data_IF_361402681680
#
_entry.id   IF_361402681680
#
_cell.length_a   1.000
_cell.length_b   1.000
_cell.length_c   1.000
_cell.angle_alpha   90.00
_cell.angle_beta   90.00
_cell.angle_gamma   90.00
#
_symmetry.space_group_name_H-M   'P 1'
#
loop_
_entity.id
_entity.type
_entity.pdbx_description
1 polymer ?
#
# COMPACT_ATOMS: atom_id res chain seq x y z
N UNK A 1 -4.07 -3.30 -8.56
CA UNK A 1 -5.35 -3.36 -7.67
C UNK A 1 -5.46 -4.33 -6.66
N UNK A 2 -6.50 -3.30 -5.61
CA UNK A 2 -6.54 -4.13 -4.52
C UNK A 2 -8.73 -4.41 -4.39
N UNK A 3 -8.74 -5.69 -4.42
CA UNK A 3 -10.56 -5.60 -4.67
C UNK A 3 -10.55 -5.83 -3.27
N UNK A 4 -11.87 -5.62 -2.41
CA UNK A 4 -12.21 -5.87 -1.10
C UNK A 4 -14.10 -6.70 -1.09
N UNK A 5 -14.18 -7.35 -0.62
CA UNK A 5 -15.47 -7.98 -0.30
C UNK A 5 -16.83 -6.89 -0.22
N UNK A 6 -16.37 -6.07 0.50
CA UNK A 6 -17.05 -5.14 1.16
C UNK A 6 -16.86 -3.33 0.71
N UNK A 7 -18.20 -2.52 0.22
CA UNK A 7 -17.74 -0.96 0.06
C UNK A 7 -16.79 -0.36 0.96
N UNK A 8 -15.78 0.27 0.81
CA UNK A 8 -14.82 0.54 1.34
C UNK A 8 -15.11 2.43 0.76
N UNK A 9 -14.41 3.31 1.41
CA UNK A 9 -14.23 4.70 1.27
C UNK A 9 -12.59 5.13 1.52
N UNK A 10 -11.70 5.49 0.93
CA UNK A 10 -10.84 6.04 1.03
C UNK A 10 -10.38 7.47 1.90
N UNK A 11 -10.03 7.30 2.89
CA UNK A 11 -10.43 8.59 3.76
C UNK A 11 -8.86 9.27 3.91
N UNK A 12 -7.83 8.32 3.77
CA UNK A 12 -6.07 8.89 3.13
C UNK A 12 -5.30 8.11 3.54
N UNK A 13 -4.15 8.27 3.41
CA UNK A 13 -2.97 7.64 3.28
C UNK A 13 -1.51 8.37 3.75
N UNK A 14 -0.16 7.31 4.77
CA UNK A 14 0.45 7.92 4.82
C UNK A 14 2.00 7.07 4.47
N UNK A 15 3.19 6.92 3.82
CA UNK A 15 3.30 8.86 3.21
C UNK A 15 2.53 8.90 1.77
N UNK A 16 2.50 10.17 1.59
CA UNK A 16 1.60 10.71 0.88
C UNK A 16 2.11 10.07 -0.84
N UNK A 17 3.57 10.24 -1.22
CA UNK A 17 3.93 10.39 -2.12
C UNK A 17 5.24 9.29 -2.85
N UNK A 18 5.50 8.60 -1.22
CA UNK A 18 6.86 7.85 -1.85
C UNK A 18 7.02 7.23 -0.37
N UNK A 19 7.20 5.93 -0.22
CA UNK A 19 7.87 5.03 0.85
C UNK A 19 8.17 3.98 0.70
N UNK A 20 8.47 2.81 1.59
CA UNK A 20 8.58 1.55 1.58
C UNK A 20 7.62 0.84 2.27
N UNK A 21 6.90 1.45 3.27
CA UNK A 21 5.52 1.25 3.15
C UNK A 21 4.40 2.22 2.95
N UNK A 22 3.03 2.25 2.95
CA UNK A 22 1.87 2.49 2.57
C UNK A 22 1.25 1.77 3.27
N UNK A 23 0.46 2.67 4.14
CA UNK A 23 -0.90 2.63 4.91
C UNK A 23 -1.65 3.58 4.47
N UNK A 24 -2.71 2.96 4.19
CA UNK A 24 -3.85 3.62 3.82
C UNK A 24 -4.90 3.36 5.01
N UNK A 25 -5.77 4.67 5.14
CA UNK A 25 -6.58 4.63 6.14
C UNK A 25 -8.11 4.49 5.25
N UNK A 26 -8.69 3.30 5.45
CA UNK A 26 -10.43 3.19 4.78
C UNK A 26 -11.56 3.60 5.67
N UNK A 27 -12.61 3.92 5.49
CA UNK A 27 -14.23 3.56 5.90
C UNK A 27 -14.95 2.55 5.47
N UNK A 28 -15.52 1.72 6.06
CA UNK A 28 -16.71 1.00 5.96
C UNK A 28 -17.93 1.83 6.11
N UNK A 29 -18.77 2.04 5.27
CA UNK A 29 -20.28 2.66 5.27
C UNK A 29 -21.13 2.14 4.77
N UNK A 30 -21.40 0.68 4.47
CA UNK A 30 -22.15 -0.02 3.78
C UNK A 30 -22.11 -1.63 4.52
N UNK A 31 -22.25 -1.58 6.16
CA UNK A 31 -22.00 -2.95 6.80
C UNK A 31 -23.14 -3.97 6.94
N UNK A 32 -23.44 -4.49 6.40
CA UNK A 32 -24.65 -5.16 6.80
C UNK A 32 -23.98 -6.21 7.98
N UNK A 33 -25.15 -6.87 8.62
CA UNK A 33 -25.13 -7.45 9.94
C UNK A 33 -24.04 -8.52 10.21
N UNK A 34 -24.26 -9.73 8.65
CA UNK A 34 -23.76 -10.59 8.48
C UNK A 34 -22.52 -10.88 8.09
N UNK A 35 -21.56 -9.24 7.53
CA UNK A 35 -20.11 -9.17 7.39
C UNK A 35 -19.05 -8.67 8.44
N UNK A 36 -20.14 -8.75 9.82
CA UNK A 36 -19.44 -7.45 10.75
C UNK A 36 -18.35 -8.79 11.28
N UNK A 37 -18.21 -9.86 11.22
CA UNK A 37 -16.81 -10.37 11.85
C UNK A 37 -15.85 -10.45 10.89
N UNK A 38 -15.98 -10.35 9.78
CA UNK A 38 -15.25 -10.23 8.34
C UNK A 38 -14.37 -9.16 8.43
N UNK A 39 -14.67 -7.86 9.17
CA UNK A 39 -14.45 -6.30 9.50
C UNK A 39 -13.65 -6.32 10.37
N UNK A 40 -13.47 -7.06 12.06
CA UNK A 40 -12.88 -7.53 12.77
C UNK A 40 -12.03 -8.06 12.77
N UNK A 41 -11.69 -8.94 11.52
CA UNK A 41 -10.29 -9.31 11.00
C UNK A 41 -9.31 -9.03 10.82
N UNK A 42 -8.13 -9.50 10.79
CA UNK A 42 -6.97 -9.23 10.04
C UNK A 42 -6.27 -10.72 9.39
N UNK A 43 -6.15 -9.63 8.54
CA UNK A 43 -5.54 -10.68 7.13
C UNK A 43 -4.40 -10.22 6.51
N UNK A 44 -3.39 -10.88 6.09
CA UNK A 44 -2.56 -10.80 5.31
C UNK A 44 -2.55 -11.51 4.12
N UNK A 45 -2.16 -10.64 3.06
CA UNK A 45 -2.18 -11.29 1.40
C UNK A 45 -0.58 -11.20 1.01
N UNK A 46 0.07 -12.06 0.85
CA UNK A 46 1.69 -12.01 0.13
C UNK A 46 1.12 -12.14 -1.69
N UNK A 47 1.33 -11.41 -2.31
CA UNK A 47 1.03 -11.17 -3.74
C UNK A 47 1.91 -12.58 -4.35
N UNK A 48 1.87 -13.24 -5.13
CA UNK A 48 2.42 -14.28 -5.74
C UNK A 48 3.44 -13.27 -6.43
N UNK A 49 5.19 -13.32 -6.48
CA UNK A 49 5.74 -12.82 -7.03
C UNK A 49 5.55 -12.83 -8.39
N UNK A 50 5.37 -11.13 -9.13
CA UNK A 50 5.74 -10.98 -10.93
C UNK A 50 6.55 -9.84 -10.15
N UNK A 51 8.00 -10.40 -11.43
CA UNK A 51 9.50 -9.55 -11.52
C UNK A 51 9.31 -8.13 -11.42
N UNK A 52 8.05 -7.68 -12.13
CA UNK A 52 7.93 -6.20 -11.87
C UNK A 52 6.59 -5.47 -10.80
N UNK A 53 6.64 -6.52 -10.09
CA UNK A 53 5.71 -5.52 -8.62
C UNK A 53 6.53 -5.84 -7.53
N UNK A 54 7.01 -4.54 -6.74
CA UNK A 54 7.82 -4.59 -5.90
C UNK A 54 7.01 -4.47 -4.40
N UNK A 55 6.10 -4.96 -4.21
CA UNK A 55 5.22 -5.46 -3.17
C UNK A 55 5.30 -6.73 -2.36
N UNK A 56 5.74 -6.71 -1.27
CA UNK A 56 6.29 -8.06 -0.66
C UNK A 56 4.82 -8.47 0.31
N UNK A 57 4.30 -7.45 0.79
CA UNK A 57 3.11 -7.77 1.96
C UNK A 57 1.82 -6.91 1.66
N UNK A 58 0.35 -7.40 2.19
CA UNK A 58 -0.46 -6.40 1.93
C UNK A 58 -1.21 -7.05 3.37
N UNK A 59 -1.33 -6.17 4.05
CA UNK A 59 -1.83 -6.45 5.79
C UNK A 59 -3.26 -5.23 5.83
N UNK A 60 -4.62 -6.09 5.95
CA UNK A 60 -5.65 -5.49 6.40
C UNK A 60 -6.12 -5.91 7.92
N UNK A 61 -6.10 -4.90 8.57
CA UNK A 61 -6.26 -4.23 10.04
C UNK A 61 -7.41 -3.96 10.17
N UNK A 62 -8.34 -4.71 10.23
CA UNK A 62 -9.94 -4.33 10.89
C UNK A 62 -10.23 -4.02 12.14
N UNK A 63 -9.20 -4.97 13.15
CA UNK A 63 -10.03 -5.17 14.44
C UNK A 63 -9.11 -4.05 14.78
N UNK A 64 -9.05 -2.68 14.74
CA UNK A 64 -8.84 -1.64 15.60
C UNK A 64 -9.45 -0.93 15.88
N UNK A 65 -9.64 -0.19 16.69
CA UNK A 65 -10.28 0.68 17.51
C UNK A 65 -10.73 2.19 16.40
N UNK A 66 -9.48 2.65 16.24
CA UNK A 66 -9.20 3.80 14.75
C UNK A 66 -10.00 3.54 13.85
N UNK A 67 -10.44 2.55 13.14
CA UNK A 67 -10.81 2.00 12.29
C UNK A 67 -10.39 1.48 11.01
N UNK A 68 -10.41 0.66 9.85
CA UNK A 68 -9.70 -0.26 9.18
C UNK A 68 -7.98 0.17 8.93
N UNK A 69 -7.10 -0.26 8.53
CA UNK A 69 -5.73 0.05 7.88
C UNK A 69 -5.64 -0.71 6.75
N UNK A 70 -5.27 -0.47 5.61
CA UNK A 70 -4.63 -1.36 5.04
C UNK A 70 -2.90 -1.31 4.53
N UNK A 71 -2.30 -1.54 4.62
CA UNK A 71 -0.85 -1.89 4.90
C UNK A 71 -0.42 -1.98 3.96
N UNK A 72 0.42 -1.78 3.14
CA UNK A 72 1.34 -2.14 2.18
C UNK A 72 2.95 -2.07 2.10
N UNK A 73 3.63 -3.57 1.89
CA UNK A 73 5.04 -3.57 2.47
C UNK A 73 5.52 -3.51 0.94
N UNK A 74 6.37 -2.33 0.50
CA UNK A 74 7.30 -2.65 -0.50
C UNK A 74 8.66 -3.40 -0.38
N UNK A 75 9.21 -4.02 -0.63
CA UNK A 75 10.92 -4.73 -0.79
C UNK A 75 11.95 -3.52 -1.54
N UNK A 76 11.74 -2.29 -1.85
CA UNK A 76 12.35 -0.97 -1.76
C UNK A 76 11.24 0.52 -1.71
N UNK A 77 12.04 1.53 -1.71
CA UNK A 77 10.96 2.44 -1.90
C UNK A 77 10.87 2.78 -3.46
N UNK A 78 9.65 3.08 -3.41
CA UNK A 78 8.51 3.45 -4.42
C UNK A 78 8.00 4.52 -4.30
N UNK A 79 7.63 5.48 -5.30
CA UNK A 79 6.52 6.77 -5.72
C UNK A 79 4.97 5.78 -5.99
N UNK A 80 4.23 6.04 -5.47
CA UNK A 80 2.81 5.42 -5.44
C UNK A 80 1.86 6.73 -5.29
N UNK A 81 0.78 6.41 -5.90
CA UNK A 81 -0.51 7.32 -5.77
C UNK A 81 -1.35 5.99 -5.93
N UNK A 82 -2.37 6.37 -4.48
CA UNK A 82 -3.49 5.66 -3.84
C UNK A 82 -4.98 6.19 -4.75
N UNK A 83 -5.65 5.76 -5.44
CA UNK A 83 -7.02 6.46 -5.86
C UNK A 83 -7.97 4.86 -5.25
N UNK A 84 -9.05 5.76 -4.97
CA UNK A 84 -10.63 4.58 -4.64
C UNK A 84 -10.75 4.35 -6.29
N UNK A 85 -11.30 3.10 -6.42
CA UNK A 85 -11.86 2.32 -8.00
C UNK A 85 -13.14 2.87 -7.92
N UNK A 86 -13.59 2.97 -9.17
CA UNK A 86 -14.46 3.78 -9.50
C UNK A 86 -16.28 2.58 -8.77
N UNK A 87 -16.05 1.32 -8.20
CA UNK A 87 -16.99 0.51 -8.02
C UNK A 87 -17.03 0.36 -6.63
N UNK A 88 -16.89 1.47 -5.64
CA UNK A 88 -15.91 2.02 -4.15
C UNK A 88 -15.89 0.73 -3.21
N UNK A 89 -15.81 -0.46 -4.13
CA UNK A 89 -14.93 -1.83 -3.24
C UNK A 89 -13.88 -2.54 -4.52
N UNK A 90 -13.00 -1.07 -4.97
CA UNK A 90 -11.39 -1.22 -4.87
C UNK A 90 -11.01 -0.21 -4.44
N UNK A 91 -9.48 -0.48 -4.17
CA UNK A 91 -8.19 0.54 -4.10
C UNK A 91 -7.08 -0.03 -4.90
N UNK A 92 -6.86 1.24 -5.63
CA UNK A 92 -6.00 1.29 -6.99
C UNK A 92 -4.81 1.76 -6.61
N UNK A 93 -3.74 1.02 -6.05
CA UNK A 93 -2.31 1.62 -5.75
C UNK A 93 -1.61 2.11 -7.40
N UNK A 94 -1.66 2.82 -7.85
CA UNK A 94 -0.27 3.03 -9.06
C UNK A 94 1.22 3.43 -8.38
N UNK A 95 2.15 2.16 -8.71
CA UNK A 95 3.40 1.90 -8.39
C UNK A 95 4.15 3.15 -9.96
N UNK A 96 4.75 3.79 -9.83
CA UNK A 96 5.72 4.91 -10.19
C UNK A 96 6.84 3.92 -10.14
N UNK A 97 7.50 3.63 -11.29
CA UNK A 97 9.25 2.89 -11.11
C UNK A 97 9.98 3.94 -11.02
N UNK A 98 9.90 4.76 -9.89
CA UNK A 98 11.25 5.67 -9.73
C UNK A 98 12.03 5.04 -9.77
N UNK A 99 13.25 5.67 -10.93
CA UNK A 99 14.73 5.09 -12.17
C UNK A 99 15.14 5.72 -9.91
N UNK A 100 15.49 4.88 -8.86
CA UNK A 100 16.60 4.73 -8.18
C UNK A 100 17.59 5.33 -9.32
N UNK A 101 17.74 6.81 -8.84
CA UNK A 101 18.67 7.51 -8.94
C UNK A 101 20.10 7.79 -8.27
N UNK A 102 20.42 6.03 -9.08
CA UNK A 102 22.11 6.01 -7.79
C UNK A 102 22.67 7.23 -7.95
N UNK A 103 22.29 7.52 -6.34
CA UNK A 103 23.70 8.30 -5.56
C UNK A 103 24.96 8.11 -5.52
N UNK A 104 25.24 7.72 -6.87
CA UNK A 104 26.70 6.60 -6.95
C UNK A 104 27.54 8.35 -6.28
N UNK A 105 27.80 8.49 -5.44
CA UNK A 105 28.93 9.38 -4.87
C UNK A 105 30.27 8.85 -6.04
N UNK A 106 30.50 10.34 -6.55
CA UNK A 106 31.78 9.97 -7.42
C UNK A 106 33.14 9.20 -6.02
N UNK A 107 33.41 8.73 -6.71
CA UNK A 107 34.85 8.15 -5.50
C UNK A 107 35.91 9.20 -6.14
N UNK A 108 36.02 10.04 -4.89
CA UNK A 108 37.58 10.98 -5.27
C UNK A 108 38.63 9.85 -5.93
N UNK A 109 39.29 10.57 -7.01
CA UNK A 109 39.83 9.76 -7.29
C UNK A 109 40.96 9.76 -7.04
N UNK A 110 42.19 9.11 -7.37
CA UNK A 110 43.31 9.08 -6.29
C UNK A 110 44.39 10.29 -5.96
N UNK A 111 44.42 11.20 -5.66
CA UNK A 111 45.38 11.96 -5.25
C UNK A 111 46.77 11.75 -6.13
N UNK A 112 47.23 11.98 -7.15
CA UNK A 112 48.17 11.86 -7.42
C UNK A 112 48.87 13.42 -7.20
N UNK A 113 49.92 13.54 -6.05
CA UNK A 113 51.29 13.64 -5.85
C UNK A 113 51.43 13.73 -4.51
#
# INVERSE_FOLDING_TARGET
>A
HISLTSPVRYIRHFPYESGEELRIKISLFDISRDNREAFFSRETLVPFSTEDLPLDELVYEGDIESGPYLTLFFSRRVDFEVQQGTDSRSIVVYINKSASKTSARPSPGPDEE
#
